data_IF_298566448827
#
_entry.id   IF_298566448827
#
_cell.length_a   1.000
_cell.length_b   1.000
_cell.length_c   1.000
_cell.angle_alpha   90.00
_cell.angle_beta   90.00
_cell.angle_gamma   90.00
#
_symmetry.space_group_name_H-M   'P 1'
#
loop_
_entity.id
_entity.type
_entity.pdbx_description
1 polymer ?
#
# COMPACT_ATOMS: atom_id res chain seq x y z
N UNK A 1 21.93 -29.10 6.13
CA UNK A 1 22.26 -27.90 5.97
C UNK A 1 21.05 -27.25 6.05
N UNK A 2 20.75 -27.31 6.80
CA UNK A 2 21.33 -26.07 8.18
C UNK A 2 19.65 -24.90 8.23
N UNK A 3 18.60 -25.39 8.58
CA UNK A 3 17.69 -24.19 8.46
C UNK A 3 18.17 -22.96 9.93
N UNK A 4 18.60 -22.31 9.39
CA UNK A 4 18.75 -21.10 10.60
C UNK A 4 17.20 -20.80 10.92
N UNK A 5 17.40 -20.60 12.10
CA UNK A 5 16.33 -20.01 13.15
C UNK A 5 16.29 -18.55 12.84
N UNK A 6 15.57 -17.69 11.61
CA UNK A 6 14.70 -16.60 11.64
C UNK A 6 13.60 -16.38 12.94
N UNK A 7 14.20 -16.73 13.99
CA UNK A 7 13.44 -16.54 15.07
C UNK A 7 13.81 -15.17 16.15
N UNK A 8 13.86 -14.19 15.52
CA UNK A 8 13.41 -12.94 16.03
C UNK A 8 12.85 -11.62 15.91
N UNK A 9 11.82 -12.18 14.58
CA UNK A 9 10.72 -10.80 14.02
C UNK A 9 9.74 -11.48 14.31
N UNK A 10 8.84 -10.93 14.38
CA UNK A 10 6.96 -11.37 14.20
C UNK A 10 6.94 -11.63 13.05
N UNK A 11 6.46 -13.05 12.38
CA UNK A 11 5.98 -13.01 11.09
C UNK A 11 4.33 -12.07 10.64
N UNK A 12 5.22 -11.31 9.75
CA UNK A 12 3.77 -10.01 9.53
C UNK A 12 3.74 -10.48 8.06
N UNK A 13 2.59 -11.11 7.29
CA UNK A 13 2.08 -10.80 5.94
C UNK A 13 1.62 -9.77 5.99
N UNK A 14 1.63 -9.56 4.50
CA UNK A 14 1.20 -8.31 3.93
C UNK A 14 -0.33 -8.77 3.12
N UNK A 15 -1.23 -7.82 2.99
CA UNK A 15 -2.55 -8.17 2.16
C UNK A 15 -2.54 -6.97 0.75
N UNK A 16 -2.54 -6.15 0.96
CA UNK A 16 -2.37 -5.20 0.14
C UNK A 16 -1.10 -4.85 -0.27
N UNK A 17 -0.25 -4.79 -1.42
CA UNK A 17 0.60 -4.70 -2.31
C UNK A 17 0.64 -3.41 -3.40
N UNK A 18 1.34 -2.58 -2.93
CA UNK A 18 1.32 -1.08 -3.45
C UNK A 18 2.72 -1.34 -4.40
N UNK A 19 2.87 -0.77 -5.41
CA UNK A 19 4.07 -0.40 -6.33
C UNK A 19 4.02 0.70 -7.07
N UNK A 20 5.25 1.36 -6.64
CA UNK A 20 5.35 3.32 -6.54
C UNK A 20 6.64 3.22 -7.39
N UNK A 21 6.03 3.83 -8.73
CA UNK A 21 7.14 3.96 -9.58
C UNK A 21 7.81 5.68 -9.73
N UNK A 22 8.60 5.97 -9.63
CA UNK A 22 9.24 7.44 -10.04
C UNK A 22 9.81 6.93 -12.01
N UNK A 23 8.86 7.66 -13.10
CA UNK A 23 9.31 8.23 -13.96
C UNK A 23 10.02 9.32 -14.19
N UNK A 24 11.23 9.09 -14.98
CA UNK A 24 11.30 11.02 -15.77
C UNK A 24 10.25 11.72 -16.19
N UNK A 25 10.21 13.08 -15.43
CA UNK A 25 9.19 13.97 -16.05
C UNK A 25 9.60 14.25 -17.39
N UNK A 26 8.84 14.68 -18.82
CA UNK A 26 8.91 14.45 -20.24
C UNK A 26 9.56 15.94 -20.76
N UNK A 27 9.64 16.70 -19.91
CA UNK A 27 10.55 17.90 -19.93
C UNK A 27 11.94 17.93 -19.27
N UNK A 28 12.01 16.87 -18.18
CA UNK A 28 13.57 16.88 -18.08
C UNK A 28 14.58 16.16 -18.16
N UNK A 29 15.75 16.76 -18.29
CA UNK A 29 16.95 16.18 -19.06
C UNK A 29 17.45 14.73 -18.71
N UNK A 30 17.86 14.10 -19.93
CA UNK A 30 18.31 12.77 -19.73
C UNK A 30 19.18 12.45 -18.53
N UNK A 31 20.17 13.61 -18.17
CA UNK A 31 20.87 13.41 -17.28
C UNK A 31 20.94 14.63 -16.05
N UNK A 32 21.10 14.07 -14.90
CA UNK A 32 20.19 14.23 -13.86
C UNK A 32 21.85 15.27 -13.08
N UNK A 33 21.14 16.80 -12.58
CA UNK A 33 22.60 17.82 -11.91
C UNK A 33 23.16 17.32 -10.96
N UNK A 34 22.58 16.23 -9.88
CA UNK A 34 23.07 15.13 -8.92
C UNK A 34 23.62 13.80 -9.62
N UNK A 35 24.80 13.26 -9.51
CA UNK A 35 24.98 12.00 -10.41
C UNK A 35 24.37 10.89 -9.88
N UNK A 36 23.86 9.32 -10.29
CA UNK A 36 22.85 9.21 -9.97
C UNK A 36 21.74 9.33 -9.03
N UNK A 37 21.45 10.40 -8.78
CA UNK A 37 19.83 11.15 -8.59
C UNK A 37 18.80 10.73 -9.61
N UNK A 38 17.57 10.83 -8.66
CA UNK A 38 16.57 10.31 -9.59
C UNK A 38 16.03 11.88 -10.58
N UNK A 39 16.19 12.66 -10.48
CA UNK A 39 16.07 14.12 -10.71
C UNK A 39 14.85 14.19 -10.67
N UNK A 40 13.89 15.41 -11.95
CA UNK A 40 12.62 15.63 -11.76
C UNK A 40 11.48 13.92 -12.41
N UNK A 41 10.49 14.09 -11.55
CA UNK A 41 9.99 12.40 -11.90
C UNK A 41 8.84 12.96 -11.87
N UNK A 42 7.91 12.10 -12.74
CA UNK A 42 6.39 11.68 -12.29
C UNK A 42 6.52 10.37 -11.19
N UNK A 43 5.09 11.07 -10.82
CA UNK A 43 5.40 9.73 -9.14
C UNK A 43 3.90 9.22 -9.80
N UNK A 44 3.92 7.88 -10.00
CA UNK A 44 2.68 6.89 -10.36
C UNK A 44 2.90 5.53 -9.19
N UNK A 45 1.44 4.92 -8.94
CA UNK A 45 1.03 3.72 -8.13
C UNK A 45 0.29 3.27 -8.56
N UNK A 46 0.18 2.28 -8.08
CA UNK A 46 -0.80 0.65 -8.54
C UNK A 46 -0.91 -0.09 -7.35
N UNK A 47 -2.07 -0.45 -6.58
CA UNK A 47 -1.75 -1.64 -6.18
C UNK A 47 -3.18 -2.74 -6.31
N UNK A 48 -2.70 -3.89 -5.61
CA UNK A 48 -3.46 -5.22 -5.91
C UNK A 48 -3.51 -5.82 -4.12
N UNK A 49 -4.94 -6.24 -4.31
CA UNK A 49 -5.02 -6.89 -2.96
C UNK A 49 -4.71 -8.65 -2.96
N UNK A 50 -3.86 -9.34 -2.35
CA UNK A 50 -4.03 -10.37 -2.29
C UNK A 50 -4.85 -11.38 -1.57
N UNK A 51 -5.65 -12.58 -2.36
CA UNK A 51 -6.61 -13.04 -1.59
C UNK A 51 -6.02 -13.81 -0.33
N UNK A 52 -5.33 -13.75 -0.06
CA UNK A 52 -4.20 -14.08 1.16
C UNK A 52 -3.42 -13.78 1.66
N UNK A 53 -3.27 -13.22 2.80
CA UNK A 53 -2.10 -12.84 3.10
C UNK A 53 -0.53 -13.38 3.28
N UNK A 54 -0.13 -12.65 2.57
CA UNK A 54 1.07 -13.65 1.95
C UNK A 54 2.71 -12.65 2.53
N UNK A 55 3.86 -13.83 2.82
CA UNK A 55 4.92 -12.99 2.76
C UNK A 55 5.99 -13.87 1.59
N UNK A 56 5.36 -14.98 1.29
CA UNK A 56 6.47 -15.73 -0.09
C UNK A 56 6.98 -14.67 -0.91
N UNK A 57 8.12 -15.16 -1.37
CA UNK A 57 8.88 -14.04 -2.45
C UNK A 57 8.26 -14.29 -4.00
N UNK A 58 7.77 -15.54 -4.10
CA UNK A 58 7.01 -15.94 -5.72
C UNK A 58 5.76 -15.53 -6.02
N UNK A 59 4.97 -15.39 -4.70
CA UNK A 59 3.43 -15.07 -4.86
C UNK A 59 3.98 -13.03 -5.25
N UNK A 60 4.60 -12.43 -3.83
CA UNK A 60 5.26 -11.27 -4.31
C UNK A 60 5.90 -10.79 -5.80
N UNK A 61 6.25 -11.61 -6.39
CA UNK A 61 7.44 -10.78 -7.47
C UNK A 61 6.34 -11.49 -8.74
N UNK A 62 5.20 -12.19 -8.65
CA UNK A 62 4.26 -12.56 -9.82
C UNK A 62 3.14 -11.29 -9.65
N UNK A 63 3.36 -10.76 -9.02
CA UNK A 63 2.31 -9.68 -8.57
C UNK A 63 2.65 -8.19 -8.55
N UNK A 64 4.21 -7.93 -8.71
CA UNK A 64 4.14 -6.81 -8.79
C UNK A 64 4.76 -6.98 -10.52
N UNK A 65 5.42 -8.11 -11.34
CA UNK A 65 4.79 -7.99 -12.41
C UNK A 65 3.57 -7.65 -13.27
N UNK A 66 2.99 -8.12 -12.36
CA UNK A 66 1.69 -7.79 -12.99
C UNK A 66 1.01 -6.49 -12.84
N UNK A 67 1.35 -5.82 -12.39
CA UNK A 67 1.44 -4.68 -11.45
C UNK A 67 2.00 -3.66 -12.65
N UNK A 68 3.50 -4.09 -12.57
CA UNK A 68 4.75 -3.21 -13.80
C UNK A 68 3.81 -3.69 -15.14
N UNK A 69 3.45 -4.60 -15.56
CA UNK A 69 2.99 -4.52 -16.89
C UNK A 69 1.51 -3.42 -17.52
N UNK A 70 1.03 -3.93 -16.20
CA UNK A 70 -0.78 -2.79 -15.99
C UNK A 70 0.27 -1.27 -16.26
N UNK A 71 0.90 -1.55 -15.86
CA UNK A 71 1.75 0.45 -15.63
C UNK A 71 1.89 0.87 -16.84
N UNK A 72 2.68 -0.25 -17.80
CA UNK A 72 2.94 0.04 -18.96
C UNK A 72 4.09 1.06 -19.65
N UNK A 73 5.26 1.35 -18.45
CA UNK A 73 6.67 2.26 -18.34
C UNK A 73 7.46 1.58 -19.21
N UNK A 74 7.84 2.46 -20.07
CA UNK A 74 9.13 2.11 -20.66
C UNK A 74 10.29 2.24 -19.49
N UNK A 75 11.62 1.08 -19.57
CA UNK A 75 12.25 0.67 -18.77
C UNK A 75 13.04 2.30 -18.97
N UNK A 76 13.53 2.34 -19.55
CA UNK A 76 14.61 3.53 -19.70
C UNK A 76 14.41 5.12 -19.22
N UNK A 77 12.87 5.41 -18.80
CA UNK A 77 12.37 6.32 -18.46
C UNK A 77 12.33 6.18 -16.73
N UNK A 78 12.30 4.76 -16.32
CA UNK A 78 12.47 4.34 -14.98
C UNK A 78 13.76 5.06 -13.91
N UNK A 79 13.53 5.62 -12.84
CA UNK A 79 14.21 6.63 -11.85
C UNK A 79 13.99 5.88 -10.89
N UNK A 80 12.81 5.37 -10.42
CA UNK A 80 12.64 4.03 -9.08
C UNK A 80 11.66 3.55 -9.28
N UNK A 81 11.54 2.68 -8.08
CA UNK A 81 10.72 1.48 -7.79
C UNK A 81 10.70 1.66 -6.45
N UNK A 82 9.68 1.75 -5.60
CA UNK A 82 9.33 1.04 -4.35
C UNK A 82 8.39 0.26 -4.23
N UNK A 83 8.31 -0.67 -3.37
CA UNK A 83 7.41 -1.81 -3.43
C UNK A 83 6.86 -2.01 -1.69
N UNK A 84 5.40 -1.73 -1.35
CA UNK A 84 5.13 -1.35 -0.56
C UNK A 84 3.79 -2.38 -0.09
N UNK A 85 3.70 -2.55 1.63
CA UNK A 85 3.23 -3.92 1.73
C UNK A 85 1.96 -3.04 2.73
N UNK A 86 0.79 -3.06 2.63
CA UNK A 86 -0.20 -2.37 3.97
C UNK A 86 -1.12 -3.51 4.19
N UNK A 87 -1.73 -3.33 4.96
CA UNK A 87 -3.14 -3.76 5.79
C UNK A 87 -1.70 -5.28 6.33
N UNK A 88 -1.16 -5.42 7.18
CA UNK A 88 -0.56 -6.28 7.53
C UNK A 88 -1.03 -7.27 8.82
N UNK A 89 -1.04 -8.48 8.65
CA UNK A 89 -1.13 -9.19 9.52
C UNK A 89 0.00 -10.12 10.15
N UNK A 90 0.03 -10.15 11.58
CA UNK A 90 0.52 -10.61 12.75
C UNK A 90 0.20 -12.04 12.50
N UNK A 91 0.91 -12.54 12.28
CA UNK A 91 1.35 -14.28 12.28
C UNK A 91 0.96 -15.24 14.07
N UNK A 92 0.80 -14.44 15.35
CA UNK A 92 1.04 -14.61 16.66
C UNK A 92 -0.02 -13.87 17.54
N UNK A 93 -1.22 -13.70 16.47
CA UNK A 93 -2.06 -12.58 17.34
C UNK A 93 -3.00 -13.77 17.35
N UNK A 94 -3.09 -14.62 18.69
CA UNK A 94 -4.57 -14.88 19.13
C UNK A 94 -5.71 -14.36 18.24
N UNK A 95 -6.73 -15.23 18.40
CA UNK A 95 -7.82 -15.19 17.56
C UNK A 95 -8.57 -14.55 18.53
N UNK A 96 -9.02 -13.33 18.22
CA UNK A 96 -9.46 -11.91 19.45
C UNK A 96 -9.87 -10.89 18.91
N UNK A 97 -11.16 -11.12 18.24
CA UNK A 97 -12.06 -9.97 17.75
C UNK A 97 -11.35 -9.53 16.74
N UNK A 98 -12.78 -9.88 15.18
CA UNK A 98 -12.95 -8.98 14.21
C UNK A 98 -12.84 -7.64 14.54
N UNK A 99 -12.20 -7.40 13.27
CA UNK A 99 -12.22 -5.46 13.46
C UNK A 99 -13.48 -5.27 13.66
N UNK A 100 -14.64 -4.58 14.03
CA UNK A 100 -16.13 -4.04 14.26
C UNK A 100 -15.99 -3.29 12.77
N UNK A 101 -16.82 -4.22 12.04
CA UNK A 101 -17.12 -3.06 10.66
C UNK A 101 -17.81 -1.85 10.91
N UNK A 102 -17.37 -0.79 10.91
CA UNK A 102 -17.53 0.66 11.44
C UNK A 102 -18.94 0.67 10.31
N UNK A 103 -19.92 0.61 9.63
CA UNK A 103 -21.21 0.19 9.57
C UNK A 103 -21.42 1.77 9.04
N UNK A 104 -21.52 2.39 7.67
CA UNK A 104 -21.95 3.74 7.46
C UNK A 104 -23.30 4.08 8.16
N UNK A 105 -24.14 3.38 8.53
CA UNK A 105 -25.30 3.61 10.09
C UNK A 105 -25.37 4.53 10.89
N UNK A 106 -23.67 4.02 11.36
CA UNK A 106 -23.59 4.98 12.78
C UNK A 106 -23.02 6.32 12.73
N UNK A 107 -22.53 6.30 10.93
CA UNK A 107 -22.25 8.29 10.83
C UNK A 107 -23.39 8.58 10.48
N UNK A 108 -24.21 8.47 10.16
CA UNK A 108 -25.99 9.06 9.74
C UNK A 108 -26.66 9.46 10.74
N UNK A 109 -26.85 8.24 11.66
CA UNK A 109 -27.19 8.24 13.06
C UNK A 109 -27.11 9.45 13.87
N UNK A 110 -25.68 10.00 13.78
CA UNK A 110 -25.41 10.94 14.47
C UNK A 110 -25.75 12.74 13.93
N UNK A 111 -26.07 12.79 12.81
CA UNK A 111 -26.44 14.12 12.24
C UNK A 111 -28.30 14.83 12.74
N UNK A 112 -28.67 13.92 13.43
CA UNK A 112 -30.22 14.67 13.90
C UNK A 112 -30.15 14.94 15.49
N UNK A 113 -28.83 15.69 15.82
CA UNK A 113 -29.32 16.24 17.21
C UNK A 113 -28.93 17.65 16.47
N UNK A 114 -30.53 18.36 16.70
CA UNK A 114 -30.60 19.89 16.89
C UNK A 114 -31.37 19.92 17.91
N UNK A 115 -30.34 20.89 18.99
CA UNK A 115 -31.33 21.03 20.00
C UNK A 115 -32.95 21.90 19.88
N UNK A 116 -33.67 21.29 20.16
CA UNK A 116 -35.14 21.94 20.60
C UNK A 116 -34.93 22.74 22.00
N UNK A 117 -34.94 24.29 21.41
CA UNK A 117 -35.04 25.06 22.76
C UNK A 117 -36.78 25.42 22.21
N UNK A 118 -38.04 24.96 23.21
CA UNK A 118 -38.52 25.65 22.97
C UNK A 118 -38.76 26.76 24.14
N UNK A 119 -39.21 27.90 23.68
CA UNK A 119 -40.54 28.75 24.71
C UNK A 119 -40.36 30.39 24.62
N UNK A 120 -41.60 31.30 24.21
CA UNK A 120 -42.64 31.63 24.21
C UNK A 120 -41.78 32.79 25.09
N UNK A 121 -42.13 34.35 24.67
CA UNK A 121 -43.42 35.18 24.76
C UNK A 121 -43.56 36.08 23.62
#
# INVERSE_FOLDING_TARGET
>A
MESFQYQMFPQVRGRLLTLKLKIRAKDAPVETAKFMGHGVCDSISRSTTLVTASHETKIIEKEVQILLKQLKVDCCELRGMGIQFSKLVADNVSKGKQPKQNSLLSFVARSKIFPSENLVT
#
